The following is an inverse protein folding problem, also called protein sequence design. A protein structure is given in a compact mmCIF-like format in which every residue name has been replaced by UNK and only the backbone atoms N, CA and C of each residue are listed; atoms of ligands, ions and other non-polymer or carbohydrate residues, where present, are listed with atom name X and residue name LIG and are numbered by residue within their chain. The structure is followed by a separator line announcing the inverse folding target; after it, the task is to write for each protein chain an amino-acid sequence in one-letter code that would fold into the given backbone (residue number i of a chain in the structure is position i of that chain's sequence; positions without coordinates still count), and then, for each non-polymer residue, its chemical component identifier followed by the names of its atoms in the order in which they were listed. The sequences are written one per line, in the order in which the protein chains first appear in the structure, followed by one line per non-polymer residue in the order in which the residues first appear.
data_IF_989189429268
#
_entry.id   IF_989189429268
#
_cell.length_a   1.000
_cell.length_b   1.000
_cell.length_c   1.000
_cell.angle_alpha   90.00
_cell.angle_beta   90.00
_cell.angle_gamma   90.00
#
_symmetry.space_group_name_H-M   'P 1'
#
loop_
_entity.id
_entity.type
_entity.pdbx_description
1 polymer ?
#
# COMPACT_ATOMS: atom_id res chain seq x y z
N UNK A 1 -14.31 -13.64 -13.36
CA UNK A 1 -13.37 -13.22 -12.63
C UNK A 1 -12.99 -11.34 -12.25
N UNK A 2 -13.31 -10.80 -10.95
CA UNK A 2 -12.57 -9.74 -10.90
C UNK A 2 -10.95 -9.66 -11.07
N UNK A 3 -10.98 -8.56 -11.89
CA UNK A 3 -9.24 -7.78 -11.63
C UNK A 3 -8.81 -8.09 -10.54
N UNK A 4 -7.77 -8.43 -10.00
CA UNK A 4 -7.76 -8.35 -9.12
C UNK A 4 -6.56 -6.82 -9.02
N UNK A 5 -6.03 -6.23 -9.72
CA UNK A 5 -5.37 -5.20 -10.48
C UNK A 5 -6.20 -3.93 -10.34
N UNK A 6 -7.06 -4.18 -10.62
CA UNK A 6 -7.93 -2.37 -10.74
C UNK A 6 -8.35 -2.45 -9.45
N UNK A 7 -8.64 -3.35 -8.85
CA UNK A 7 -9.01 -3.00 -7.26
C UNK A 7 -7.95 -2.39 -6.41
N UNK A 8 -6.57 -3.35 -6.46
CA UNK A 8 -5.50 -3.00 -5.74
C UNK A 8 -5.14 -1.19 -6.46
N UNK A 9 -5.58 -0.63 -7.77
CA UNK A 9 -5.22 0.19 -8.18
C UNK A 9 -6.36 1.28 -7.39
N UNK A 10 -7.43 0.94 -7.19
CA UNK A 10 -8.18 1.88 -6.29
C UNK A 10 -8.24 1.85 -5.27
N UNK A 11 -7.89 0.83 -4.57
CA UNK A 11 -7.13 0.78 -2.87
C UNK A 11 -6.07 1.90 -2.76
N UNK A 12 -5.20 1.97 -4.02
CA UNK A 12 -3.67 3.12 -4.14
C UNK A 12 -4.56 4.49 -4.25
N UNK A 13 -5.73 4.63 -4.86
CA UNK A 13 -6.38 6.25 -5.33
C UNK A 13 -7.44 6.24 -4.05
N UNK A 14 -7.67 5.72 -3.32
CA UNK A 14 -8.10 5.83 -1.99
C UNK A 14 -7.51 6.41 -0.90
N UNK A 15 -6.21 5.80 -0.61
CA UNK A 15 -5.26 5.96 0.14
C UNK A 15 -4.57 7.06 -0.20
N UNK A 16 -4.16 7.38 -1.47
CA UNK A 16 -3.72 8.98 -1.53
C UNK A 16 -4.48 9.83 -1.33
N UNK A 17 -5.76 9.86 -1.73
CA UNK A 17 -7.13 10.78 -1.26
C UNK A 17 -7.30 10.89 0.39
N UNK A 18 -6.98 9.85 1.16
CA UNK A 18 -7.35 9.93 2.18
C UNK A 18 -6.30 10.83 3.39
N UNK A 19 -5.04 10.46 2.72
CA UNK A 19 -3.75 11.13 3.26
C UNK A 19 -3.93 12.69 2.99
N UNK A 20 -4.19 12.79 2.00
CA UNK A 20 -4.33 14.54 1.20
C UNK A 20 -5.15 15.10 2.09
N UNK A 21 -6.53 14.24 2.76
CA UNK A 21 -7.13 15.00 3.50
C UNK A 21 -6.74 15.02 4.91
N UNK A 22 -5.76 13.85 5.50
CA UNK A 22 -5.10 14.14 6.71
C UNK A 22 -4.30 15.33 6.87
N UNK A 23 -3.54 15.78 5.62
CA UNK A 23 -2.98 16.40 5.28
C UNK A 23 -3.42 17.64 5.74
N UNK A 24 -4.62 17.81 4.76
CA UNK A 24 -5.22 19.44 5.09
C UNK A 24 -5.93 19.54 6.54
N UNK A 25 -6.60 18.54 7.16
CA UNK A 25 -7.22 19.16 8.07
C UNK A 25 -6.31 18.82 9.36
N UNK A 26 -5.37 18.38 9.19
CA UNK A 26 -4.13 18.06 10.64
C UNK A 26 -4.68 17.11 11.81
N UNK A 27 -3.97 16.94 12.67
CA UNK A 27 -4.28 15.55 13.21
C UNK A 27 -4.45 16.35 15.01
N UNK A 28 -4.90 17.46 15.08
CA UNK A 28 -4.93 18.63 16.12
C UNK A 28 -6.69 18.35 16.47
N UNK A 29 -7.62 18.40 15.32
CA UNK A 29 -8.55 18.65 15.88
C UNK A 29 -8.98 16.85 15.77
N UNK A 30 -10.24 16.69 16.19
CA UNK A 30 -10.66 15.32 16.22
C UNK A 30 -11.29 14.73 15.00
N UNK A 31 -11.86 15.58 14.08
CA UNK A 31 -12.02 14.85 12.58
C UNK A 31 -11.07 14.84 11.88
N UNK A 32 -9.80 15.34 11.59
CA UNK A 32 -8.74 14.91 11.15
C UNK A 32 -7.89 13.67 11.78
N UNK A 33 -8.40 13.41 13.42
CA UNK A 33 -7.84 12.08 13.95
C UNK A 33 -8.56 11.20 13.55
N UNK A 34 -9.72 11.02 13.04
CA UNK A 34 -10.58 9.96 12.71
C UNK A 34 -10.57 9.76 11.05
N UNK A 35 -9.70 11.05 10.27
CA UNK A 35 -9.19 10.69 8.93
C UNK A 35 -7.67 9.84 9.09
N UNK A 36 -7.09 10.10 9.94
CA UNK A 36 -5.56 9.50 10.09
C UNK A 36 -6.06 7.52 10.66
N UNK A 37 -6.85 7.67 11.53
CA UNK A 37 -7.19 6.62 11.65
C UNK A 37 -8.14 5.83 10.08
N UNK A 38 -9.05 6.20 9.75
CA UNK A 38 -9.29 5.71 8.56
C UNK A 38 -8.43 5.41 7.34
N UNK A 39 -7.38 6.07 7.05
CA UNK A 39 -6.26 6.20 6.58
C UNK A 39 -5.52 4.73 6.94
N UNK A 40 -4.91 4.51 8.37
CA UNK A 40 -5.02 3.33 8.76
C UNK A 40 -5.23 1.97 8.50
N UNK A 41 -6.70 2.37 8.64
CA UNK A 41 -7.25 0.85 8.29
C UNK A 41 -7.67 0.53 6.78
N UNK A 42 -7.81 1.26 5.91
CA UNK A 42 -7.57 1.24 4.43
C UNK A 42 -6.19 0.79 4.18
N UNK A 43 -4.87 1.13 4.60
CA UNK A 43 -3.82 0.75 4.34
C UNK A 43 -3.67 -1.45 5.05
N UNK A 44 -4.46 -1.30 5.73
CA UNK A 44 -4.38 -2.32 6.75
C UNK A 44 -4.90 -3.47 5.74
N UNK A 45 -5.95 -3.18 5.01
CA UNK A 45 -7.10 -3.71 3.88
C UNK A 45 -5.84 -3.87 2.85
N UNK A 46 -5.22 -3.06 2.11
CA UNK A 46 -5.11 -3.23 1.10
C UNK A 46 -3.63 -3.97 1.19
N UNK A 47 -2.95 -4.03 2.32
CA UNK A 47 -1.74 -5.44 2.62
C UNK A 47 -2.81 -6.47 2.67
N UNK A 48 -3.76 -6.97 3.60
CA UNK A 48 -3.90 -7.81 3.33
C UNK A 48 -4.81 -9.02 2.10
N UNK A 49 -4.94 -7.78 1.42
CA UNK A 49 -5.58 -8.20 0.00
C UNK A 49 -4.30 -8.86 -0.95
N UNK A 50 -3.07 -8.09 -0.88
CA UNK A 50 -2.20 -8.31 -1.01
C UNK A 50 -2.03 -9.87 -0.98
N UNK A 51 -1.35 -10.07 0.18
CA UNK A 51 -0.94 -10.87 0.94
C UNK A 51 -1.86 -12.53 0.89
N UNK A 52 -3.46 -11.95 0.70
CA UNK A 52 -4.57 -12.89 0.56
C UNK A 52 -4.84 -13.91 -0.78
N UNK A 53 -4.55 -12.51 -1.93
CA UNK A 53 -5.02 -12.72 -2.67
C UNK A 53 -4.20 -12.52 -3.86
N UNK A 54 -3.32 -11.48 -3.74
CA UNK A 54 -2.61 -10.66 -4.91
C UNK A 54 -1.12 -11.98 -4.93
N UNK A 55 -0.28 -12.22 -4.21
CA UNK A 55 0.78 -13.04 -4.12
C UNK A 55 1.07 -14.32 -4.30
N UNK A 56 -0.45 -14.75 -4.00
CA UNK A 56 -0.48 -16.37 -3.84
C UNK A 56 -1.04 -16.53 -5.53
N UNK A 57 -1.83 -15.75 -5.96
CA UNK A 57 -2.13 -15.42 -7.31
C UNK A 57 -1.30 -15.47 -8.23
N UNK A 58 -0.23 -14.31 -8.20
CA UNK A 58 1.14 -14.31 -8.62
C UNK A 58 2.15 -15.11 -8.95
N UNK A 59 2.11 -15.75 -7.80
CA UNK A 59 3.33 -17.05 -7.63
C UNK A 59 2.70 -18.63 -8.29
N UNK A 60 1.66 -18.50 -8.25
CA UNK A 60 0.98 -19.34 -8.87
C UNK A 60 0.98 -19.36 -10.89
N UNK A 61 1.16 -18.18 -11.14
CA UNK A 61 1.47 -17.52 -12.30
C UNK A 61 3.11 -17.85 -12.80
N UNK A 62 3.70 -17.36 -11.73
CA UNK A 62 5.41 -17.51 -11.94
C UNK A 62 5.85 -18.67 -11.45
N UNK A 63 4.77 -19.81 -11.19
CA UNK A 63 5.69 -20.62 -11.23
C UNK A 63 6.45 -21.96 -11.61
N UNK A 64 6.82 -21.54 -12.89
CA UNK A 64 7.38 -22.11 -14.21
C UNK A 64 8.79 -21.18 -14.19
N UNK A 65 8.95 -19.63 -13.87
CA UNK A 65 10.10 -18.49 -13.98
C UNK A 65 10.43 -18.09 -12.81
N UNK A 66 11.73 -18.86 -12.09
CA UNK A 66 12.29 -18.28 -10.74
C UNK A 66 12.32 -17.17 -10.89
N UNK A 67 12.62 -16.45 -11.71
CA UNK A 67 13.25 -15.03 -11.74
C UNK A 67 11.70 -14.19 -11.29
N UNK A 68 10.81 -14.80 -12.39
CA UNK A 68 9.38 -13.74 -12.14
C UNK A 68 9.07 -14.34 -10.40
N UNK A 69 9.20 -15.39 -9.93
CA UNK A 69 8.64 -15.59 -8.74
C UNK A 69 8.95 -14.98 -7.72
N UNK A 70 10.95 -14.60 -7.47
CA UNK A 70 11.28 -13.35 -6.83
C UNK A 70 11.17 -12.32 -6.60
N UNK A 71 10.22 -11.61 -8.20
CA UNK A 71 10.01 -10.39 -8.04
C UNK A 71 8.93 -9.79 -6.58
N UNK A 72 7.93 -11.63 -6.68
CA UNK A 72 6.78 -11.35 -5.91
C UNK A 72 7.16 -11.10 -4.48
N UNK A 73 8.11 -12.15 -4.33
CA UNK A 73 8.90 -12.72 -2.95
C UNK A 73 9.94 -11.09 -2.31
N UNK A 74 10.39 -10.61 -3.25
CA UNK A 74 10.98 -9.28 -3.34
C UNK A 74 10.30 -7.95 -3.20
N UNK A 75 8.75 -8.11 -3.28
CA UNK A 75 8.11 -7.09 -3.14
C UNK A 75 6.81 -7.53 -2.04
N UNK A 76 7.10 -8.36 -1.49
CA UNK A 76 6.27 -9.02 -0.70
C UNK A 76 7.01 -8.62 1.24
N UNK A 77 8.33 -9.19 1.14
CA UNK A 77 9.66 -8.48 1.71
C UNK A 77 9.37 -7.12 2.34
N UNK A 78 9.70 -6.22 1.04
CA UNK A 78 9.81 -4.86 1.26
C UNK A 78 8.48 -4.12 1.73
N UNK A 79 7.47 -4.85 1.49
CA UNK A 79 6.00 -4.32 2.14
C UNK A 79 5.89 -4.46 3.82
N UNK A 80 6.32 -5.97 4.30
CA UNK A 80 6.19 -5.78 5.35
C UNK A 80 7.35 -4.90 6.28
N UNK A 81 8.62 -5.09 6.06
CA UNK A 81 9.11 -4.00 6.86
C UNK A 81 9.05 -2.70 6.58
N UNK A 82 8.34 -2.12 5.09
CA UNK A 82 7.92 -0.54 5.15
C UNK A 82 6.36 -0.53 5.80
N UNK A 83 5.27 -1.75 5.89
CA UNK A 83 4.20 -1.76 6.71
C UNK A 83 4.61 -1.81 7.84
N UNK A 84 5.82 -2.04 8.59
CA UNK A 84 5.80 -1.81 9.80
C UNK A 84 6.00 -0.26 10.32
N UNK A 85 7.01 0.01 9.68
CA UNK A 85 7.53 1.79 9.86
C UNK A 85 6.05 2.35 9.57
N UNK A 86 5.33 2.10 8.96
CA UNK A 86 3.79 2.95 8.39
C UNK A 86 2.81 2.89 9.54
N UNK A 87 3.08 1.43 10.12
CA UNK A 87 1.96 0.92 11.00
C UNK A 87 2.45 1.68 12.43
N UNK A 88 3.48 1.56 12.86
CA UNK A 88 4.52 2.52 13.76
C UNK A 88 4.20 4.11 13.86
N UNK A 89 3.74 4.34 12.62
CA UNK A 89 3.39 6.14 12.20
C UNK A 89 1.83 6.28 12.98
N UNK A 90 1.18 5.33 12.36
CA UNK A 90 0.02 5.51 12.34
C UNK A 90 -0.43 5.30 14.21
N UNK A 91 0.34 4.16 14.76
CA UNK A 91 0.34 4.31 15.91
C UNK A 91 0.84 5.30 17.33
N UNK A 92 1.74 5.96 17.10
CA UNK A 92 2.04 6.92 17.51
C UNK A 92 1.33 8.46 17.36
N UNK A 93 0.34 8.59 16.25
CA UNK A 93 -0.37 9.16 16.28
C UNK A 93 -1.51 9.09 16.41
N UNK A 94 -2.03 7.99 16.92
CA UNK A 94 -3.96 7.41 16.93
C UNK A 94 -4.48 8.37 17.77
N UNK A 95 -3.72 9.17 19.18
CA UNK A 95 -4.32 9.87 19.98
C UNK A 95 -4.21 11.40 19.63
N UNK A 96 -3.54 12.15 18.69
CA UNK A 96 -3.08 13.35 18.27
C UNK A 96 -1.37 13.48 18.09
N UNK A 97 -1.25 14.41 18.02
CA UNK A 97 -0.20 15.09 17.30
C UNK A 97 -0.34 16.30 17.14
N UNK A 98 0.72 17.32 16.68
CA UNK A 98 1.06 18.43 16.33
C UNK A 98 2.26 19.66 15.72
N UNK A 99 2.12 19.85 15.35
CA UNK A 99 3.40 20.62 14.82
C UNK A 99 4.63 20.08 13.97
N UNK A 100 5.85 20.63 13.97
CA UNK A 100 6.75 20.43 12.75
C UNK A 100 7.31 18.29 12.98
N UNK A 101 7.13 18.18 14.30
CA UNK A 101 7.46 16.51 14.44
C UNK A 101 6.32 15.59 13.83
N UNK A 102 5.01 15.89 13.83
CA UNK A 102 4.12 15.53 12.88
C UNK A 102 3.95 15.43 11.54
N UNK A 103 4.70 16.91 11.09
CA UNK A 103 4.43 17.46 9.42
C UNK A 103 6.18 16.67 8.81
N UNK A 104 7.25 16.65 9.64
CA UNK A 104 8.15 15.85 9.30
C UNK A 104 7.96 14.48 9.06
N UNK A 105 7.49 13.51 10.30
CA UNK A 105 6.75 11.94 10.35
C UNK A 105 5.82 11.76 8.98
N UNK A 106 5.30 12.36 8.98
CA UNK A 106 3.97 12.32 8.10
C UNK A 106 4.51 12.53 6.67
N UNK A 107 5.40 13.77 6.44
CA UNK A 107 5.55 13.95 4.85
C UNK A 107 6.96 12.53 4.37
N UNK A 108 7.27 12.13 5.78
CA UNK A 108 8.54 10.56 5.49
C UNK A 108 7.59 9.85 4.98
N UNK A 109 5.93 9.10 5.67
CA UNK A 109 5.88 8.30 5.20
C UNK A 109 5.03 8.26 4.01
N UNK A 110 4.68 9.84 3.86
CA UNK A 110 3.62 9.56 2.99
C UNK A 110 4.39 9.62 1.25
N UNK A 111 5.67 10.07 1.40
CA UNK A 111 6.62 9.49 0.62
C UNK A 111 6.89 8.55 0.56
N UNK A 112 7.32 7.58 1.34
CA UNK A 112 7.48 5.86 1.54
C UNK A 112 6.33 5.49 0.58
N UNK A 113 5.21 5.44 0.71
CA UNK A 113 4.17 4.76 0.77
C UNK A 113 3.88 5.37 -1.09
N UNK A 114 3.79 6.49 -1.08
CA UNK A 114 3.65 7.19 -2.77
C UNK A 114 4.74 6.34 -3.67
N UNK A 115 5.97 6.26 -3.28
CA UNK A 115 7.17 5.26 -3.72
C UNK A 115 6.86 3.91 -4.06
N UNK A 116 6.30 3.57 -3.10
CA UNK A 116 5.69 1.94 -3.56
C UNK A 116 4.92 1.38 -3.99
N UNK A 117 3.84 2.61 -3.66
CA UNK A 117 2.62 2.27 -4.70
C UNK A 117 2.48 2.36 -6.18
N UNK A 118 3.88 3.72 -6.53
CA UNK A 118 4.15 3.54 -7.88
C UNK A 118 5.05 2.44 -8.64
N UNK A 119 5.63 2.02 -7.25
CA UNK A 119 6.54 0.85 -7.89
C UNK A 119 5.72 -0.76 -8.13
N UNK A 120 4.77 -1.15 -7.51
CA UNK A 120 3.66 -2.09 -7.58
C UNK A 120 3.17 -1.35 -8.57
N UNK A 121 2.22 -0.46 -9.22
CA UNK A 121 1.91 -0.01 -10.57
C UNK A 121 2.79 -0.71 -11.46
N UNK A 122 3.57 0.71 -11.15
CA UNK A 122 4.42 0.18 -12.78
C UNK A 122 5.70 -0.99 -13.41
N UNK A 123 5.96 -1.98 -11.80
CA UNK A 123 6.61 -3.15 -12.16
C UNK A 123 5.77 -4.44 -11.42
N UNK A 124 4.89 -4.47 -10.57
CA UNK A 124 4.76 -5.45 -10.16
C UNK A 124 3.45 -6.29 -10.74
N UNK A 125 2.40 -5.03 -10.88
CA UNK A 125 1.27 -4.97 -11.22
C UNK A 125 1.39 -5.20 -12.75
N UNK A 126 2.40 -4.24 -13.38
CA UNK A 126 2.72 -4.79 -14.98
C UNK A 126 3.28 -6.28 -15.55
N UNK A 127 3.77 -6.86 -14.69
CA UNK A 127 4.29 -8.20 -14.56
C UNK A 127 3.45 -9.11 -14.47
N UNK A 128 2.60 -8.89 -13.45
CA UNK A 128 1.46 -9.96 -13.62
C UNK A 128 0.16 -9.54 -14.63
N UNK A 129 -0.05 -8.30 -15.02
CA UNK A 129 -0.93 -8.34 -16.36
C UNK A 129 -0.33 -9.30 -17.45
N UNK A 130 0.89 -9.16 -17.48
CA UNK A 130 1.49 -9.72 -18.63
C UNK A 130 1.71 -10.82 -18.90
N UNK A 131 1.78 -11.98 -17.26
CA UNK A 131 1.62 -13.05 -17.17
C UNK A 131 0.23 -13.47 -17.35
N UNK A 132 -0.72 -12.78 -16.61
CA UNK A 132 -1.91 -13.32 -17.00
C UNK A 132 -2.37 -13.48 -18.27
N UNK A 133 -2.36 -12.64 -19.04
CA UNK A 133 -2.32 -12.72 -20.16
C UNK A 133 -2.25 -13.72 -21.51
N UNK A 134 -0.49 -13.77 -20.73
CA UNK A 134 0.31 -15.45 -21.19
C UNK A 134 -0.84 -16.30 -21.11
N UNK A 135 -1.24 -16.74 -19.71
CA UNK A 135 -1.83 -18.20 -19.34
C UNK A 135 -3.35 -17.84 -20.03
N UNK A 136 -4.07 -17.17 -20.64
CA UNK A 136 -5.46 -16.85 -21.12
C UNK A 136 -5.55 -17.17 -22.43
N UNK A 137 -4.38 -16.99 -23.43
CA UNK A 137 -4.23 -17.23 -24.94
C UNK A 137 -3.51 -18.38 -24.94
#
# INVERSE_FOLDING_TARGET
MARIVPELKHDHLELKHILEEVRRQGIGTQAGRQTLLAARDRFIRHIQREDEAFYPDYRRLARRDPLRAATADRFAEEMHQLGAAILAFFDKYKDGGEGMAFAIDFGRISAQLQSRLHKEEAILYARYEEMAAGEAA
#
